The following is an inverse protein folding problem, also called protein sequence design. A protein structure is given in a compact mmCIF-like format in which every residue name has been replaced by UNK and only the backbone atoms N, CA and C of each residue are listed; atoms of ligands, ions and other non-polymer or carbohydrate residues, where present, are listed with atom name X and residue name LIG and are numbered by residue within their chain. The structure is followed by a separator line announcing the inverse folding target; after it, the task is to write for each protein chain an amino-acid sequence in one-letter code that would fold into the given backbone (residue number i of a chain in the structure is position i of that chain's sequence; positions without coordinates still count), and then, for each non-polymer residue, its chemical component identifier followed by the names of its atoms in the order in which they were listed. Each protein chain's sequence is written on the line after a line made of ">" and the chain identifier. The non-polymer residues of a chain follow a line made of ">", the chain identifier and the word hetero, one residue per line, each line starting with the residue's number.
data_IF_026171676730
#
_entry.id   IF_026171676730
#
_cell.length_a   1.000
_cell.length_b   1.000
_cell.length_c   1.000
_cell.angle_alpha   90.00
_cell.angle_beta   90.00
_cell.angle_gamma   90.00
#
_symmetry.space_group_name_H-M   'P 1'
#
loop_
_entity.id
_entity.type
_entity.pdbx_description
1 polymer ?
#
# COMPACT_ATOMS: atom_id res chain seq x y z
N UNK A 1 8.44 -13.92 -21.04
CA UNK A 1 7.95 -14.72 -20.07
C UNK A 1 8.91 -15.16 -18.46
N UNK A 2 8.63 -13.96 -17.35
CA UNK A 2 9.52 -13.70 -16.77
C UNK A 2 10.02 -15.24 -15.46
N UNK A 3 10.94 -15.57 -14.74
CA UNK A 3 10.62 -16.36 -14.01
C UNK A 3 9.88 -16.45 -12.50
N UNK A 4 9.15 -15.47 -12.07
CA UNK A 4 7.54 -15.08 -11.53
C UNK A 4 6.59 -15.97 -12.51
N UNK A 5 6.24 -15.68 -13.75
CA UNK A 5 5.41 -16.25 -14.70
C UNK A 5 5.28 -17.90 -14.83
N UNK A 6 6.47 -18.31 -14.66
CA UNK A 6 6.90 -20.23 -14.72
C UNK A 6 6.79 -20.41 -13.39
N UNK A 7 6.78 -19.81 -12.36
CA UNK A 7 6.47 -20.33 -10.86
C UNK A 7 4.63 -20.13 -10.51
N UNK A 8 4.10 -19.16 -10.97
CA UNK A 8 2.55 -18.90 -11.29
C UNK A 8 1.84 -19.92 -11.70
N UNK A 9 2.59 -20.72 -12.99
CA UNK A 9 2.18 -20.99 -13.62
C UNK A 9 2.20 -22.93 -12.79
N UNK A 10 3.45 -23.05 -12.86
CA UNK A 10 3.76 -24.37 -12.04
C UNK A 10 2.67 -24.72 -10.45
N UNK A 11 3.16 -24.24 -9.98
CA UNK A 11 1.89 -23.49 -8.28
C UNK A 11 -0.13 -23.83 -8.68
N UNK A 12 -0.36 -23.34 -10.01
CA UNK A 12 -1.75 -23.50 -10.26
C UNK A 12 -1.92 -24.96 -10.98
N UNK A 13 -0.66 -25.36 -12.10
CA UNK A 13 -0.94 -26.69 -12.34
C UNK A 13 -1.18 -28.04 -10.99
N UNK A 14 -0.36 -27.54 -10.32
CA UNK A 14 0.13 -28.34 -8.67
C UNK A 14 -1.42 -28.40 -8.37
N UNK A 15 -2.04 -27.35 -8.06
CA UNK A 15 -3.05 -27.25 -7.53
C UNK A 15 -4.21 -27.63 -7.81
N UNK A 16 -4.13 -27.57 -9.53
CA UNK A 16 -5.27 -28.72 -10.34
C UNK A 16 -5.46 -30.01 -10.19
N UNK A 17 -3.82 -30.58 -9.73
CA UNK A 17 -3.79 -31.69 -9.59
C UNK A 17 -4.34 -31.95 -8.94
N UNK A 18 -4.13 -31.30 -7.62
CA UNK A 18 -4.07 -31.90 -5.99
C UNK A 18 -5.71 -31.91 -5.77
N UNK A 19 -6.41 -31.02 -6.74
CA UNK A 19 -8.19 -31.05 -6.51
C UNK A 19 -8.89 -32.27 -7.67
N UNK A 20 -7.80 -32.33 -8.44
CA UNK A 20 -8.44 -33.66 -9.40
C UNK A 20 -8.29 -34.40 -8.95
N UNK A 21 -7.21 -35.17 -8.42
CA UNK A 21 -6.95 -35.85 -7.18
C UNK A 21 -7.53 -36.01 -5.56
N UNK A 22 -8.65 -35.60 -5.16
CA UNK A 22 -9.56 -35.80 -4.35
C UNK A 22 -8.66 -35.04 -2.79
N UNK A 23 -7.27 -34.82 -3.50
CA UNK A 23 -6.68 -34.09 -1.71
C UNK A 23 -6.91 -32.71 -1.47
N UNK A 24 -7.37 -32.02 -2.61
CA UNK A 24 -8.06 -30.53 -1.72
C UNK A 24 -9.37 -30.57 -2.64
N UNK A 25 -10.36 -30.91 -1.56
CA UNK A 25 -12.03 -29.96 -1.83
C UNK A 25 -11.91 -28.54 -1.45
N UNK A 26 -12.58 -27.78 -3.23
CA UNK A 26 -12.30 -26.61 -2.73
C UNK A 26 -13.75 -26.05 -1.82
N UNK A 27 -13.01 -25.82 -0.36
CA UNK A 27 -14.72 -25.22 0.08
C UNK A 27 -15.37 -24.76 -0.71
N UNK A 28 -16.58 -24.77 -0.42
CA UNK A 28 -18.01 -23.87 -0.65
C UNK A 28 -18.31 -22.60 -0.13
N UNK A 29 -17.37 -22.64 1.01
CA UNK A 29 -17.28 -21.62 2.28
C UNK A 29 -16.10 -20.49 2.09
N UNK A 30 -15.37 -20.27 0.89
CA UNK A 30 -14.93 -19.23 0.46
C UNK A 30 -15.93 -17.95 0.20
N UNK A 31 -16.50 -17.84 1.26
CA UNK A 31 -17.56 -16.36 1.05
C UNK A 31 -16.05 -15.51 0.25
N UNK A 32 -15.59 -15.11 -0.96
CA UNK A 32 -15.45 -14.24 -1.13
C UNK A 32 -15.40 -13.37 0.01
N UNK A 33 -14.41 -12.56 1.21
CA UNK A 33 -14.35 -11.43 2.09
C UNK A 33 -14.49 -10.63 0.84
N UNK A 34 -15.66 -9.89 1.28
CA UNK A 34 -16.19 -8.48 0.70
C UNK A 34 -15.03 -7.93 1.31
N UNK A 35 -14.32 -7.24 0.38
CA UNK A 35 -12.79 -6.43 0.93
C UNK A 35 -12.93 -5.07 1.58
N UNK A 36 -14.19 -5.58 2.64
CA UNK A 36 -14.37 -4.82 3.79
C UNK A 36 -13.50 -4.36 4.54
N UNK A 37 -12.26 -2.47 3.54
CA UNK A 37 -12.13 -1.98 4.35
C UNK A 37 -10.83 -2.42 5.32
N UNK A 38 -9.83 -3.14 4.59
CA UNK A 38 -8.74 -4.03 5.26
C UNK A 38 -7.96 -2.73 6.33
N UNK A 39 -8.28 -2.87 7.42
CA UNK A 39 -8.14 -2.08 8.60
C UNK A 39 -6.49 -1.97 8.49
N UNK A 40 -6.07 -0.12 8.04
CA UNK A 40 -4.52 0.06 7.56
C UNK A 40 -3.67 -0.75 8.40
N UNK A 41 -3.08 -1.44 7.83
CA UNK A 41 -1.60 -2.38 9.28
C UNK A 41 -1.19 -1.50 10.16
N UNK A 42 -1.03 -0.62 10.11
CA UNK A 42 -0.90 0.35 11.15
C UNK A 42 -1.31 1.10 11.81
N UNK A 43 -2.79 1.08 11.57
CA UNK A 43 -3.34 1.17 13.17
C UNK A 43 -3.78 -0.48 13.37
N UNK A 44 -3.10 -2.23 13.14
CA UNK A 44 -3.60 -2.64 13.79
C UNK A 44 -1.98 -2.69 14.79
N UNK A 45 -0.87 -2.37 14.04
CA UNK A 45 0.39 -2.42 14.68
C UNK A 45 0.24 -1.29 15.96
N UNK A 46 -0.43 0.20 15.91
CA UNK A 46 -0.53 0.83 16.85
C UNK A 46 -1.61 0.32 18.17
N UNK A 47 -2.54 -0.93 17.97
CA UNK A 47 -3.23 -1.30 19.15
C UNK A 47 -2.42 -2.06 19.83
N UNK A 48 -1.93 -3.36 18.88
CA UNK A 48 -1.04 -4.07 19.44
C UNK A 48 -0.04 -3.51 19.94
N UNK A 49 1.29 -2.68 19.52
CA UNK A 49 2.09 -1.80 20.52
C UNK A 49 1.28 -1.39 21.97
N UNK A 50 0.04 -0.82 21.98
CA UNK A 50 -0.54 -0.20 22.96
C UNK A 50 -1.11 -1.59 24.18
N UNK A 51 -1.76 -2.63 23.49
CA UNK A 51 -1.57 -4.23 24.28
C UNK A 51 -0.63 -4.65 24.94
N UNK A 52 0.53 -4.80 24.30
CA UNK A 52 1.43 -5.60 24.42
C UNK A 52 2.68 -4.19 26.05
N UNK A 53 2.33 -2.94 25.98
CA UNK A 53 2.37 -1.85 26.77
C UNK A 53 1.81 -2.04 28.28
N UNK A 54 0.75 -2.48 27.84
CA UNK A 54 -0.39 -2.62 29.11
C UNK A 54 -0.18 -3.43 29.60
N UNK A 55 -0.03 -5.11 28.80
CA UNK A 55 -0.19 -6.23 29.44
C UNK A 55 1.53 -5.98 30.18
N UNK A 56 2.35 -6.07 30.09
CA UNK A 56 3.75 -5.52 30.70
C UNK A 56 4.11 -4.13 31.92
N UNK A 57 2.74 -3.45 31.70
CA UNK A 57 2.43 -3.37 33.07
C UNK A 57 1.63 -3.78 34.21
N UNK A 58 1.05 -4.82 33.55
CA UNK A 58 0.30 -5.71 34.58
C UNK A 58 0.94 -6.93 34.79
N UNK A 59 2.59 -7.62 34.24
CA UNK A 59 3.04 -8.58 34.33
C UNK A 59 4.65 -8.22 34.99
N UNK A 60 5.21 -9.06 35.41
CA UNK A 60 6.34 -9.39 35.70
C UNK A 60 7.74 -9.73 35.52
N UNK A 61 9.11 -9.65 35.73
CA UNK A 61 10.37 -10.27 35.19
C UNK A 61 10.70 -10.44 34.33
N UNK A 62 10.35 -11.80 33.72
CA UNK A 62 11.16 -11.82 32.56
C UNK A 62 9.74 -11.64 31.32
N UNK A 63 8.65 -11.83 31.59
CA UNK A 63 6.95 -11.64 30.85
C UNK A 63 7.13 -9.89 30.52
N UNK A 64 7.49 -9.05 31.63
CA UNK A 64 7.38 -7.97 31.36
C UNK A 64 8.31 -7.29 30.40
N UNK A 65 9.35 -8.09 30.62
CA UNK A 65 10.92 -7.38 29.52
C UNK A 65 10.73 -7.83 28.17
N UNK A 66 10.23 -9.27 27.63
CA UNK A 66 9.67 -9.67 26.96
C UNK A 66 8.66 -8.77 25.73
N UNK A 67 7.77 -8.63 26.84
CA UNK A 67 6.21 -7.46 26.18
C UNK A 67 6.78 -6.12 25.59
N UNK A 68 7.36 -5.80 26.25
CA UNK A 68 8.06 -4.52 25.66
C UNK A 68 9.08 -4.43 24.89
N UNK A 69 10.19 -5.44 24.61
CA UNK A 69 10.72 -5.86 24.05
C UNK A 69 9.73 -5.82 22.23
N UNK A 70 8.77 -6.73 22.33
CA UNK A 70 7.99 -7.08 20.86
C UNK A 70 7.36 -6.01 21.14
N UNK A 71 6.77 -5.18 21.86
CA UNK A 71 6.10 -3.51 21.68
C UNK A 71 7.22 -2.68 20.98
N UNK A 72 8.87 -2.64 21.51
CA UNK A 72 9.39 -1.89 20.52
C UNK A 72 9.85 -2.18 19.02
N UNK A 73 9.71 -3.34 19.37
CA UNK A 73 10.12 -4.22 18.10
C UNK A 73 8.76 -3.59 16.55
N UNK A 74 7.88 -3.71 17.43
CA UNK A 74 6.73 -3.44 16.68
C UNK A 74 6.46 -1.93 15.65
N UNK A 75 7.09 -0.74 17.31
CA UNK A 75 7.08 0.14 17.13
C UNK A 75 8.22 0.79 15.89
N UNK A 76 9.77 -0.07 16.01
CA UNK A 76 10.03 0.56 14.33
C UNK A 76 9.58 0.27 13.13
N UNK A 77 8.96 -0.93 13.11
CA UNK A 77 7.73 -1.54 12.18
C UNK A 77 6.79 -0.54 11.50
N UNK A 78 6.20 0.23 12.52
CA UNK A 78 5.38 1.33 12.41
C UNK A 78 5.65 2.30 12.28
N UNK A 79 6.78 2.85 12.38
CA UNK A 79 7.63 3.88 11.88
C UNK A 79 8.11 3.79 10.91
N UNK A 80 8.63 2.86 10.61
CA UNK A 80 8.62 2.57 8.71
C UNK A 80 8.18 2.76 7.97
N UNK A 81 7.12 1.91 8.51
CA UNK A 81 5.66 2.30 7.46
C UNK A 81 5.33 3.86 7.20
N UNK A 82 4.85 3.99 8.11
CA UNK A 82 4.54 5.86 8.09
C UNK A 82 5.34 6.37 7.40
N UNK A 83 7.06 6.34 7.94
CA UNK A 83 7.73 7.01 7.34
C UNK A 83 7.45 6.41 5.50
N UNK A 84 7.58 5.73 4.87
CA UNK A 84 7.50 5.03 3.82
C UNK A 84 6.02 5.98 2.97
N UNK A 85 4.72 5.57 3.90
CA UNK A 85 3.73 6.34 3.49
C UNK A 85 3.71 7.62 3.11
N UNK A 86 4.47 8.37 4.02
CA UNK A 86 4.49 9.72 4.16
C UNK A 86 5.20 10.11 2.86
N UNK A 87 6.77 9.64 2.82
CA UNK A 87 7.28 10.17 1.36
C UNK A 87 6.10 9.61 0.26
N UNK A 88 5.58 8.90 -0.19
CA UNK A 88 4.81 8.16 -1.13
C UNK A 88 3.75 9.39 -1.31
N UNK A 89 3.13 9.87 -0.22
CA UNK A 89 1.93 10.75 -0.35
C UNK A 89 2.68 11.81 -0.46
N UNK A 90 4.35 12.79 -0.25
CA UNK A 90 4.83 14.11 -0.63
C UNK A 90 4.89 13.87 -1.95
N UNK A 91 5.48 12.61 -2.79
CA UNK A 91 6.08 13.11 -4.01
C UNK A 91 4.95 12.72 -4.60
N UNK A 92 3.70 12.01 -4.55
CA UNK A 92 2.31 12.25 -5.16
C UNK A 92 2.22 13.66 -5.10
N UNK A 93 1.92 14.42 -4.37
CA UNK A 93 1.71 15.71 -4.35
C UNK A 93 2.51 16.95 -4.87
N UNK A 94 3.75 16.51 -4.78
CA UNK A 94 4.93 17.40 -5.82
C UNK A 94 4.79 17.19 -7.57
N UNK A 95 4.21 15.79 -7.78
CA UNK A 95 4.02 14.79 -9.03
C UNK A 95 2.99 15.92 -9.44
N UNK A 96 1.50 16.08 -8.75
CA UNK A 96 0.48 16.64 -9.16
C UNK A 96 0.53 18.16 -9.11
N UNK A 97 1.42 18.66 -8.51
CA UNK A 97 1.50 19.99 -8.15
C UNK A 97 2.24 20.76 -10.06
N UNK A 98 3.66 20.04 -9.91
CA UNK A 98 4.35 19.86 -11.32
C UNK A 98 3.29 19.68 -12.45
N UNK A 99 2.75 18.60 -12.24
CA UNK A 99 1.68 18.49 -13.75
C UNK A 99 0.74 19.81 -13.68
N UNK A 100 -0.08 20.33 -12.33
CA UNK A 100 -0.94 21.32 -12.36
C UNK A 100 -0.15 22.78 -12.84
N UNK A 101 1.21 22.62 -12.69
CA UNK A 101 1.87 24.40 -12.98
C UNK A 101 2.35 23.92 -14.80
N UNK A 102 2.74 22.80 -15.42
CA UNK A 102 3.23 22.34 -16.40
C UNK A 102 1.99 22.82 -17.22
N UNK A 103 0.58 22.16 -17.50
CA UNK A 103 -1.10 22.44 -17.87
C UNK A 103 -1.08 23.79 -17.92
N UNK A 104 -0.93 24.50 -16.66
CA UNK A 104 -1.53 25.75 -16.79
C UNK A 104 -0.07 27.01 -17.58
N UNK A 105 1.16 26.02 -17.92
CA UNK A 105 2.11 26.62 -18.44
C UNK A 105 1.64 26.70 -20.21
N UNK A 106 1.47 25.24 -20.58
CA UNK A 106 1.07 25.27 -21.58
C UNK A 106 -0.49 26.10 -22.15
N UNK A 107 -1.45 25.55 -21.36
CA UNK A 107 -2.37 26.78 -21.64
C UNK A 107 -2.13 28.31 -22.11
N UNK A 108 -1.26 28.85 -21.32
CA UNK A 108 -0.76 30.28 -21.18
C UNK A 108 -0.02 30.14 -22.94
N UNK A 109 0.32 29.49 -22.94
CA UNK A 109 1.33 29.39 -24.70
C UNK A 109 0.34 29.02 -25.35
N UNK A 110 -0.71 28.41 -25.30
CA UNK A 110 -1.57 28.03 -26.38
C UNK A 110 -2.32 29.21 -26.29
N UNK A 111 -2.84 30.13 -25.43
CA UNK A 111 -3.58 31.36 -25.62
C UNK A 111 -2.75 32.55 -26.50
N UNK A 112 -1.51 32.36 -26.21
CA UNK A 112 -0.24 33.33 -26.79
C UNK A 112 -0.32 32.83 -27.81
N UNK A 113 -0.52 31.66 -28.35
CA UNK A 113 -0.07 31.69 -30.31
C UNK A 113 -1.46 31.23 -30.67
N UNK A 114 -2.30 31.26 -29.90
CA UNK A 114 -4.43 31.66 -30.72
C UNK A 114 -4.45 33.13 -30.48
N UNK A 115 -3.53 34.10 -29.79
CA UNK A 115 -3.73 35.64 -30.46
C UNK A 115 -3.05 35.98 -31.20
N UNK A 116 -1.43 35.45 -31.49
CA UNK A 116 -0.71 35.59 -32.61
C UNK A 116 -1.81 35.33 -34.02
N UNK A 117 -2.19 34.02 -34.52
CA UNK A 117 -3.11 33.32 -35.25
C UNK A 117 -4.06 34.37 -35.61
N UNK A 118 -4.27 34.60 -34.79
CA UNK A 118 -5.80 35.89 -34.85
C UNK A 118 -5.41 37.29 -35.45
N UNK A 119 -4.15 37.36 -35.00
CA UNK A 119 -3.60 38.90 -35.13
C UNK A 119 -3.07 38.81 -36.65
N UNK A 120 -2.40 37.52 -36.88
CA UNK A 120 -2.30 37.54 -39.01
C UNK A 120 -3.24 36.79 -39.28
N UNK A 121 -4.56 36.87 -39.01
CA UNK A 121 -5.70 36.39 -39.88
C UNK A 121 -6.33 37.88 -40.15
N UNK A 122 -5.74 39.06 -39.79
CA UNK A 122 -6.46 40.14 -39.67
C UNK A 122 -6.04 40.99 -40.52
N UNK A 123 -4.96 41.12 -40.93
CA UNK A 123 -3.77 41.47 -42.10
C UNK A 123 -4.08 40.89 -43.58
#
# INVERSE_FOLDING_TARGET
>A
MTGFDLLAESKIRQWEQDVREGRIQPSKTAKAESVGQYEPLEKKLFRDIRKNIIKAYMSSGQERRQLLEDAGNMHVQLSSRLERSGYNRMSKMFSDTIQAVKAAAGAAEQDLETLRAMLEEMD
#
